data_IF_624637824506
#
_entry.id   IF_624637824506
#
_cell.length_a   1.000
_cell.length_b   1.000
_cell.length_c   1.000
_cell.angle_alpha   90.00
_cell.angle_beta   90.00
_cell.angle_gamma   90.00
#
_symmetry.space_group_name_H-M   'P 1'
#
loop_
_entity.id
_entity.type
_entity.pdbx_description
1 polymer ?
#
# COMPACT_ATOMS: atom_id res chain seq x y z
N UNK A 1 -16.96 -22.26 -21.42
CA UNK A 1 -18.20 -22.70 -21.15
C UNK A 1 -18.38 -22.82 -19.78
N UNK A 2 -19.50 -22.33 -18.93
CA UNK A 2 -20.01 -22.13 -18.05
C UNK A 2 -19.83 -23.53 -17.03
N UNK A 3 -19.59 -24.39 -16.35
CA UNK A 3 -19.36 -25.41 -15.55
C UNK A 3 -21.09 -25.49 -15.00
N UNK A 4 -21.60 -26.06 -15.54
CA UNK A 4 -22.78 -26.27 -14.94
C UNK A 4 -22.51 -28.16 -13.48
N UNK A 5 -23.29 -27.60 -12.40
CA UNK A 5 -23.42 -28.56 -11.44
C UNK A 5 -24.58 -29.10 -11.42
N UNK A 6 -24.85 -30.32 -12.10
CA UNK A 6 -25.60 -31.21 -12.29
C UNK A 6 -26.67 -31.81 -11.18
N UNK A 7 -27.08 -32.36 -11.25
CA UNK A 7 -28.13 -33.44 -9.76
C UNK A 7 -27.22 -34.23 -9.27
N UNK A 8 -26.30 -34.90 -10.16
CA UNK A 8 -24.93 -35.30 -9.83
C UNK A 8 -23.96 -34.99 -8.89
N UNK A 9 -23.42 -33.80 -9.75
CA UNK A 9 -22.12 -34.02 -8.86
C UNK A 9 -22.88 -32.76 -7.42
N UNK A 10 -24.13 -32.34 -6.88
CA UNK A 10 -24.72 -31.71 -5.87
C UNK A 10 -24.94 -32.96 -5.17
N UNK A 11 -24.88 -34.35 -5.54
CA UNK A 11 -25.22 -35.37 -4.69
C UNK A 11 -24.00 -35.80 -4.37
N UNK A 12 -22.77 -35.41 -5.24
CA UNK A 12 -21.61 -36.10 -4.75
C UNK A 12 -20.76 -35.20 -3.40
N UNK A 13 -21.46 -34.05 -3.47
CA UNK A 13 -21.12 -33.18 -2.63
C UNK A 13 -21.25 -33.66 -0.96
N UNK A 14 -22.76 -34.17 -0.77
CA UNK A 14 -22.96 -34.33 -0.16
C UNK A 14 -22.76 -35.25 0.12
N UNK A 15 -22.26 -36.79 -0.26
CA UNK A 15 -21.87 -38.45 -0.22
C UNK A 15 -20.27 -37.82 0.52
N UNK A 16 -19.76 -36.90 0.12
CA UNK A 16 -18.08 -36.44 -0.08
C UNK A 16 -18.01 -35.91 1.47
N UNK A 17 -19.10 -35.06 1.64
CA UNK A 17 -19.39 -34.35 3.28
C UNK A 17 -19.26 -35.60 4.41
N UNK A 18 -20.31 -37.01 3.62
CA UNK A 18 -20.44 -37.84 4.77
C UNK A 18 -19.39 -38.92 5.08
N UNK A 19 -18.56 -39.10 3.85
CA UNK A 19 -17.37 -40.06 4.29
C UNK A 19 -16.54 -39.69 5.29
N UNK A 20 -16.28 -38.47 4.90
CA UNK A 20 -15.44 -37.38 5.90
C UNK A 20 -15.98 -36.16 6.61
N UNK A 21 -16.62 -35.94 7.91
CA UNK A 21 -16.94 -34.83 8.65
C UNK A 21 -15.81 -33.85 9.22
N UNK A 22 -14.46 -34.16 8.41
CA UNK A 22 -13.88 -33.01 8.62
C UNK A 22 -14.04 -31.77 6.88
N UNK A 23 -14.42 -32.37 6.03
CA UNK A 23 -14.64 -32.09 4.77
C UNK A 23 -16.01 -31.10 5.01
N UNK A 24 -17.14 -31.22 6.11
CA UNK A 24 -18.37 -30.70 5.64
C UNK A 24 -18.10 -29.30 6.95
N UNK A 25 -17.21 -29.71 8.37
CA UNK A 25 -16.76 -28.66 9.29
C UNK A 25 -15.95 -27.54 8.23
N UNK A 26 -15.22 -27.77 7.28
CA UNK A 26 -14.13 -26.89 6.71
C UNK A 26 -15.28 -25.81 6.03
N UNK A 27 -16.37 -26.39 4.88
CA UNK A 27 -17.21 -25.97 3.73
C UNK A 27 -18.71 -25.19 5.07
N UNK A 28 -19.15 -25.72 6.35
CA UNK A 28 -20.04 -25.27 6.83
C UNK A 28 -20.70 -23.77 7.17
N UNK A 29 -19.69 -23.07 6.86
CA UNK A 29 -19.78 -21.62 7.44
C UNK A 29 -20.30 -21.00 5.49
N UNK A 30 -19.93 -21.57 4.96
CA UNK A 30 -20.59 -21.87 3.22
C UNK A 30 -21.85 -22.32 2.84
N UNK A 31 -22.11 -23.71 3.49
CA UNK A 31 -22.99 -24.51 3.54
C UNK A 31 -24.39 -23.95 3.59
N UNK A 32 -25.03 -23.60 2.97
CA UNK A 32 -26.57 -23.06 2.42
C UNK A 32 -27.11 -24.79 1.71
N UNK A 33 -27.99 -25.12 2.38
CA UNK A 33 -29.17 -26.26 1.86
C UNK A 33 -29.78 -26.10 0.97
N UNK A 34 -30.26 -24.67 0.65
CA UNK A 34 -31.32 -23.28 -0.18
C UNK A 34 -30.31 -23.77 -1.38
N UNK A 35 -29.15 -23.60 -1.38
CA UNK A 35 -28.36 -23.91 -3.05
C UNK A 35 -28.54 -25.36 -3.66
N UNK A 36 -28.60 -26.21 -3.05
CA UNK A 36 -28.82 -27.47 -3.68
C UNK A 36 -30.53 -27.24 -4.36
N UNK A 37 -30.37 -28.79 -5.21
CA UNK A 37 -31.73 -29.22 -6.42
C UNK A 37 -32.50 -29.34 -5.10
N UNK A 38 -33.87 -28.73 -5.54
CA UNK A 38 -34.83 -29.26 -4.70
C UNK A 38 -34.80 -30.50 -4.99
N UNK A 39 -34.47 -31.71 -4.69
CA UNK A 39 -34.72 -33.50 -4.96
C UNK A 39 -33.63 -33.40 -3.90
N UNK A 40 -32.64 -33.02 -3.99
CA UNK A 40 -31.55 -33.02 -2.97
C UNK A 40 -31.17 -31.97 -1.48
N UNK A 41 -32.23 -31.39 -1.63
CA UNK A 41 -32.35 -29.97 -0.58
C UNK A 41 -32.69 -30.80 0.58
N UNK A 42 -34.12 -31.74 1.18
CA UNK A 42 -34.61 -32.13 1.92
C UNK A 42 -33.06 -32.82 3.17
N UNK A 43 -32.01 -33.46 2.01
CA UNK A 43 -30.79 -34.51 2.37
C UNK A 43 -30.15 -33.37 3.36
N UNK A 44 -29.38 -32.22 2.44
CA UNK A 44 -29.00 -31.52 2.56
C UNK A 44 -29.18 -30.47 4.14
N UNK A 45 -30.88 -30.14 4.20
CA UNK A 45 -31.14 -29.82 5.38
C UNK A 45 -30.94 -30.70 6.67
N UNK A 46 -31.22 -31.53 6.64
CA UNK A 46 -31.51 -32.72 7.57
C UNK A 46 -29.58 -33.12 8.07
N UNK A 47 -28.74 -32.65 6.77
CA UNK A 47 -27.56 -32.90 7.63
C UNK A 47 -26.98 -31.48 8.24
N UNK A 48 -27.19 -30.66 7.59
CA UNK A 48 -27.38 -29.00 8.56
C UNK A 48 -27.58 -29.18 10.47
N UNK A 49 -29.53 -29.79 10.37
CA UNK A 49 -29.95 -29.85 11.48
C UNK A 49 -29.13 -30.94 12.16
N UNK A 50 -28.91 -32.08 12.36
CA UNK A 50 -28.26 -32.79 12.73
C UNK A 50 -26.74 -32.30 13.10
N UNK A 51 -26.10 -32.14 11.97
CA UNK A 51 -24.81 -31.07 12.95
C UNK A 51 -25.01 -30.11 13.96
N UNK A 52 -26.01 -29.01 13.57
CA UNK A 52 -25.97 -28.16 14.75
C UNK A 52 -26.62 -28.76 15.71
N UNK A 53 -27.47 -29.81 15.53
CA UNK A 53 -27.97 -30.17 17.25
C UNK A 53 -27.04 -31.05 17.73
N UNK A 54 -26.89 -32.42 17.32
CA UNK A 54 -25.40 -33.42 17.83
C UNK A 54 -23.95 -32.87 17.75
N UNK A 55 -23.57 -32.01 16.70
CA UNK A 55 -22.24 -31.82 16.44
C UNK A 55 -21.51 -33.12 15.98
N UNK A 56 -22.30 -34.26 15.08
CA UNK A 56 -21.43 -34.54 14.51
C UNK A 56 -22.18 -35.38 12.84
N UNK A 57 -21.84 -35.77 12.17
CA UNK A 57 -22.49 -35.98 10.85
C UNK A 57 -23.53 -37.23 11.02
N UNK A 58 -24.73 -37.08 10.36
CA UNK A 58 -25.93 -38.39 10.49
C UNK A 58 -25.04 -39.23 9.28
N UNK A 59 -25.64 -40.36 10.23
CA UNK A 59 -25.54 -41.78 9.08
C UNK A 59 -26.60 -41.94 7.82
N UNK A 60 -25.88 -42.20 6.84
CA UNK A 60 -26.80 -42.20 5.43
C UNK A 60 -28.21 -43.51 5.35
N UNK A 61 -28.10 -44.37 6.68
CA UNK A 61 -29.29 -44.88 6.92
C UNK A 61 -30.45 -43.68 7.59
N UNK A 62 -30.21 -42.81 8.46
CA UNK A 62 -30.62 -41.75 8.91
C UNK A 62 -31.02 -40.99 7.68
N UNK A 63 -30.67 -40.59 7.09
CA UNK A 63 -30.89 -39.14 6.00
C UNK A 63 -31.65 -40.34 5.10
N UNK A 64 -31.87 -41.71 4.79
CA UNK A 64 -32.50 -42.34 3.80
C UNK A 64 -33.76 -42.32 4.41
N UNK A 65 -33.89 -42.51 5.72
CA UNK A 65 -34.92 -43.30 6.34
C UNK A 65 -36.11 -41.78 6.50
N UNK A 66 -35.42 -40.69 7.03
CA UNK A 66 -35.88 -39.37 7.16
C UNK A 66 -36.38 -38.67 6.08
N UNK A 67 -35.58 -38.87 4.69
CA UNK A 67 -35.66 -38.00 3.56
C UNK A 67 -35.77 -38.48 2.71
N UNK A 68 -36.23 -39.74 2.55
CA UNK A 68 -36.27 -41.02 1.70
C UNK A 68 -35.27 -40.64 0.48
N UNK A 69 -34.05 -40.11 0.73
CA UNK A 69 -33.13 -39.73 -0.51
C UNK A 69 -32.03 -40.65 0.21
N UNK A 70 -31.56 -41.62 -1.02
CA UNK A 70 -30.10 -42.81 -0.95
C UNK A 70 -29.35 -42.21 -1.37
N UNK A 71 -28.04 -41.37 -0.37
CA UNK A 71 -26.63 -41.25 -0.73
C UNK A 71 -25.58 -42.35 -0.29
N UNK A 72 -24.69 -42.65 -1.80
CA UNK A 72 -23.75 -43.36 -1.38
C UNK A 72 -22.78 -43.62 -1.04
N UNK A 73 -22.31 -44.67 -0.70
CA UNK A 73 -20.45 -44.29 0.04
C UNK A 73 -19.54 -43.93 -1.78
N UNK A 74 -18.65 -43.25 -1.07
CA UNK A 74 -17.41 -42.49 -1.98
C UNK A 74 -16.36 -44.16 -1.38
N UNK A 75 -16.10 -44.74 -2.04
CA UNK A 75 -14.60 -45.36 -1.47
C UNK A 75 -13.88 -44.61 -2.25
N UNK A 76 -12.72 -44.96 -1.87
CA UNK A 76 -10.98 -44.45 -2.03
C UNK A 76 -10.92 -43.23 -1.87
N UNK A 77 -11.53 -42.06 -1.17
CA UNK A 77 -11.11 -41.11 -1.26
C UNK A 77 -9.44 -40.63 -0.27
N UNK A 78 -8.99 -39.73 -1.69
CA UNK A 78 -7.45 -39.07 -1.13
C UNK A 78 -7.42 -37.63 -1.05
N UNK A 79 -5.84 -37.21 -0.93
CA UNK A 79 -6.16 -35.70 -0.36
C UNK A 79 -6.71 -35.11 -1.83
N UNK A 80 -6.81 -35.30 -2.95
CA UNK A 80 -6.40 -34.65 -4.27
C UNK A 80 -8.14 -34.30 -4.75
N UNK A 81 -8.86 -35.99 -4.02
CA UNK A 81 -10.19 -35.63 -3.97
C UNK A 81 -10.85 -34.64 -2.88
N UNK A 82 -10.55 -34.45 -1.91
CA UNK A 82 -10.92 -33.35 -0.81
C UNK A 82 -10.18 -31.73 -1.33
N UNK A 83 -9.07 -32.11 -2.11
CA UNK A 83 -8.78 -30.44 -2.71
C UNK A 83 -9.60 -30.03 -3.79
N UNK A 84 -10.31 -30.93 -4.39
CA UNK A 84 -10.99 -31.02 -6.02
C UNK A 84 -12.52 -30.39 -5.14
N UNK A 85 -12.86 -31.40 -4.35
CA UNK A 85 -14.43 -31.07 -3.70
C UNK A 85 -14.20 -29.93 -2.63
N UNK A 86 -13.38 -29.02 -1.80
CA UNK A 86 -12.90 -27.63 -1.21
C UNK A 86 -13.05 -26.52 -2.47
N UNK A 87 -12.77 -27.07 -3.74
CA UNK A 87 -12.67 -26.09 -4.82
C UNK A 87 -13.60 -25.88 -5.55
N UNK A 88 -14.20 -27.01 -5.95
CA UNK A 88 -15.26 -27.14 -6.63
C UNK A 88 -16.92 -26.43 -5.53
N UNK A 89 -16.60 -26.91 -4.46
CA UNK A 89 -18.20 -26.70 -3.46
C UNK A 89 -18.36 -25.20 -3.89
N UNK A 90 -16.98 -24.69 -3.16
CA UNK A 90 -16.57 -22.97 -2.59
C UNK A 90 -17.18 -22.45 -4.40
N UNK A 91 -17.22 -22.82 -5.40
CA UNK A 91 -17.42 -22.01 -7.02
C UNK A 91 -19.03 -22.25 -6.88
N UNK A 92 -19.60 -24.05 -6.60
CA UNK A 92 -20.76 -24.07 -6.67
C UNK A 92 -21.31 -23.11 -5.87
N UNK A 93 -21.33 -22.34 -3.93
CA UNK A 93 -21.88 -22.15 -3.52
C UNK A 93 -22.17 -20.48 -4.23
N UNK A 94 -20.74 -20.05 -3.87
CA UNK A 94 -20.66 -18.79 -4.66
C UNK A 94 -21.37 -18.54 -5.68
N UNK A 95 -21.74 -19.49 -7.04
CA UNK A 95 -22.68 -19.28 -7.49
C UNK A 95 -23.74 -19.36 -7.63
N UNK A 96 -24.85 -20.70 -6.60
CA UNK A 96 -25.88 -20.21 -6.33
C UNK A 96 -26.38 -19.16 -5.66
N UNK A 97 -25.59 -18.65 -4.43
CA UNK A 97 -25.96 -17.50 -3.61
C UNK A 97 -25.91 -16.26 -4.48
N UNK A 98 -24.80 -16.02 -5.54
CA UNK A 98 -24.77 -14.78 -6.97
C UNK A 98 -26.37 -14.85 -7.70
N UNK A 99 -26.72 -16.15 -7.99
CA UNK A 99 -27.72 -16.04 -8.59
C UNK A 99 -29.23 -16.20 -7.53
N UNK A 100 -29.04 -16.02 -6.72
CA UNK A 100 -29.98 -15.93 -5.60
C UNK A 100 -30.21 -14.11 -5.18
N UNK A 101 -28.74 -13.65 -5.08
CA UNK A 101 -28.49 -12.04 -4.99
C UNK A 101 -29.22 -11.47 -6.34
N UNK A 102 -29.22 -11.78 -7.33
CA UNK A 102 -29.25 -11.50 -8.47
C UNK A 102 -30.67 -11.06 -8.53
N UNK A 103 -31.64 -12.52 -8.32
CA UNK A 103 -33.24 -12.43 -8.33
C UNK A 103 -33.37 -11.71 -7.45
N UNK A 104 -33.26 -11.54 -6.05
CA UNK A 104 -33.75 -10.92 -5.27
C UNK A 104 -33.19 -9.30 -5.43
N UNK A 105 -32.50 -8.94 -6.31
CA UNK A 105 -31.79 -7.67 -6.42
C UNK A 105 -32.94 -7.29 -7.36
N UNK A 106 -33.56 -7.95 -8.41
CA UNK A 106 -34.87 -7.18 -9.31
C UNK A 106 -36.20 -7.05 -8.45
N UNK A 107 -35.98 -7.41 -7.62
CA UNK A 107 -37.36 -7.00 -7.20
C UNK A 107 -37.06 -5.87 -6.12
N UNK A 108 -36.10 -5.58 -5.27
CA UNK A 108 -35.36 -4.49 -4.87
C UNK A 108 -35.50 -3.36 -5.54
N UNK A 109 -35.19 -3.56 -7.08
CA UNK A 109 -34.76 -2.66 -7.83
C UNK A 109 -36.24 -2.03 -8.19
N UNK A 110 -37.27 -3.27 -8.11
CA UNK A 110 -38.30 -2.26 -8.61
C UNK A 110 -38.86 -1.70 -7.91
N UNK A 111 -38.41 -1.49 -6.53
CA UNK A 111 -39.10 -0.73 -5.18
C UNK A 111 -38.24 0.68 -4.90
N UNK A 112 -37.03 0.49 -5.80
CA UNK A 112 -36.30 1.77 -5.31
C UNK A 112 -35.45 1.68 -4.48
N UNK A 113 -34.96 0.49 -4.07
CA UNK A 113 -34.27 0.35 -2.58
C UNK A 113 -32.55 -0.18 -3.12
N UNK A 114 -31.82 0.60 -3.53
CA UNK A 114 -30.70 0.50 -4.19
C UNK A 114 -29.34 -0.04 -2.83
N UNK A 115 -29.12 0.49 -1.81
CA UNK A 115 -28.23 -0.05 -0.38
C UNK A 115 -28.39 -1.42 -0.21
N UNK A 116 -29.76 -1.75 -0.08
CA UNK A 116 -29.90 -3.72 -0.37
C UNK A 116 -29.32 -4.22 -1.25
N UNK A 117 -29.37 -4.05 -2.59
CA UNK A 117 -28.67 -4.38 -3.59
C UNK A 117 -27.20 -4.24 -3.56
N UNK A 118 -26.75 -3.91 -3.02
CA UNK A 118 -25.37 -3.61 -3.15
C UNK A 118 -24.78 -4.88 -1.99
N UNK A 119 -25.38 -4.70 -0.64
CA UNK A 119 -25.35 -5.57 0.01
C UNK A 119 -25.18 -7.03 -0.17
N UNK A 120 -26.19 -7.42 -0.65
CA UNK A 120 -26.52 -8.63 -1.49
C UNK A 120 -25.71 -9.16 -2.32
N UNK A 121 -25.34 -8.11 -3.35
CA UNK A 121 -24.59 -8.68 -4.45
C UNK A 121 -23.24 -8.87 -3.66
N UNK A 122 -22.28 -7.86 -3.28
CA UNK A 122 -21.63 -7.88 -2.53
C UNK A 122 -20.73 -9.41 -1.30
N UNK A 123 -21.93 -9.11 -0.43
CA UNK A 123 -21.96 -10.23 0.31
C UNK A 123 -21.85 -11.69 -0.42
N UNK A 124 -22.62 -11.89 -1.36
CA UNK A 124 -22.74 -13.46 -2.51
C UNK A 124 -21.35 -13.37 -3.38
N UNK A 125 -20.58 -12.04 -3.82
CA UNK A 125 -19.45 -12.15 -3.84
C UNK A 125 -18.63 -12.95 -3.21
N UNK A 126 -18.67 -12.20 -2.01
CA UNK A 126 -17.60 -12.04 -0.92
C UNK A 126 -17.27 -13.99 -0.42
N UNK A 127 -18.43 -14.76 -0.77
CA UNK A 127 -18.50 -15.96 -0.64
C UNK A 127 -17.06 -16.89 -0.52
N UNK A 128 -16.15 -17.24 0.67
CA UNK A 128 -15.61 -18.02 0.15
C UNK A 128 -14.96 -19.04 1.31
N UNK A 129 -13.97 -19.98 1.09
CA UNK A 129 -13.59 -20.88 2.05
C UNK A 129 -12.64 -20.44 2.72
N UNK A 130 -12.38 -20.44 4.20
CA UNK A 130 -11.24 -19.51 4.77
C UNK A 130 -10.75 -20.69 5.03
N UNK A 131 -9.26 -20.29 3.87
CA UNK A 131 -8.31 -21.81 3.28
C UNK A 131 -7.46 -21.21 4.41
N UNK A 132 -7.10 -20.23 5.56
CA UNK A 132 -6.23 -20.07 6.19
C UNK A 132 -6.56 -20.15 7.82
N UNK A 133 -6.60 -21.48 8.02
CA UNK A 133 -6.66 -22.01 9.17
C UNK A 133 -5.43 -21.19 10.47
N UNK A 134 -4.76 -20.01 10.14
CA UNK A 134 -3.93 -19.68 10.56
C UNK A 134 -2.28 -20.43 10.49
N UNK A 135 -1.32 -19.90 11.47
CA UNK A 135 0.27 -20.98 11.05
C UNK A 135 -0.21 -21.87 12.67
N UNK A 136 0.33 -23.06 11.58
CA UNK A 136 0.46 -24.44 12.88
C UNK A 136 1.91 -23.84 13.13
N UNK A 137 2.01 -23.73 14.15
CA UNK A 137 3.28 -23.01 15.13
C UNK A 137 4.30 -24.03 15.06
N UNK A 138 4.00 -25.94 15.09
CA UNK A 138 5.57 -26.49 15.44
C UNK A 138 5.47 -27.62 14.00
N UNK A 139 4.50 -26.93 13.01
CA UNK A 139 4.48 -27.70 11.91
C UNK A 139 5.72 -27.65 10.93
N UNK A 140 6.15 -26.25 10.78
CA UNK A 140 7.82 -26.02 10.38
C UNK A 140 7.69 -24.50 10.54
N UNK A 141 9.02 -24.38 11.68
CA UNK A 141 9.49 -23.42 12.36
C UNK A 141 10.34 -22.60 11.40
N UNK A 142 11.22 -23.37 10.49
CA UNK A 142 11.66 -22.76 9.81
C UNK A 142 11.30 -21.64 8.77
N UNK A 143 10.04 -22.53 7.77
CA UNK A 143 9.44 -21.76 6.80
C UNK A 143 8.73 -20.26 7.71
N UNK A 144 8.19 -20.79 8.69
CA UNK A 144 7.24 -19.51 9.47
C UNK A 144 8.70 -18.70 9.73
N UNK A 145 9.28 -18.25 10.03
CA UNK A 145 10.58 -17.99 10.55
C UNK A 145 11.03 -17.11 9.32
N UNK A 146 11.17 -18.13 8.21
CA UNK A 146 11.68 -17.52 7.09
C UNK A 146 10.39 -16.49 6.39
N UNK A 147 9.45 -16.79 6.68
CA UNK A 147 7.98 -16.25 5.84
C UNK A 147 8.05 -14.70 6.47
N UNK A 148 8.12 -14.85 7.82
CA UNK A 148 8.30 -13.89 8.47
C UNK A 148 9.23 -12.18 8.53
N UNK A 149 10.67 -13.03 7.92
CA UNK A 149 11.58 -11.85 7.41
C UNK A 149 12.00 -11.71 5.97
N UNK A 150 11.10 -12.72 5.18
CA UNK A 150 11.02 -12.44 3.57
C UNK A 150 9.96 -12.33 3.25
N UNK A 151 8.76 -12.03 3.99
CA UNK A 151 7.32 -12.26 3.48
C UNK A 151 6.86 -10.60 2.96
N UNK A 152 7.96 -9.95 1.82
CA UNK A 152 7.25 -8.59 1.91
C UNK A 152 8.19 -7.70 2.44
N UNK A 153 8.67 -8.02 3.32
CA UNK A 153 9.70 -7.48 5.14
C UNK A 153 9.45 -5.68 5.30
N UNK A 154 10.09 -5.71 5.99
CA UNK A 154 10.71 -4.62 6.15
C UNK A 154 11.86 -3.60 4.91
N UNK A 155 10.93 -2.53 4.38
CA UNK A 155 10.80 -1.41 3.71
C UNK A 155 12.16 -0.31 4.40
N UNK A 156 13.46 -0.31 3.94
CA UNK A 156 14.60 0.77 4.26
C UNK A 156 13.31 2.11 4.31
N UNK A 157 13.62 3.11 5.34
CA UNK A 157 13.34 4.65 5.34
C UNK A 157 14.20 5.56 4.65
N UNK A 158 15.15 4.95 3.89
CA UNK A 158 16.05 5.70 3.31
C UNK A 158 17.10 6.10 4.23
N UNK A 159 17.13 6.26 5.87
CA UNK A 159 17.26 6.76 7.08
C UNK A 159 17.94 5.53 7.78
N UNK A 160 19.40 5.22 7.63
CA UNK A 160 20.51 3.91 8.73
C UNK A 160 19.97 3.83 9.68
N UNK A 161 20.01 4.77 10.57
CA UNK A 161 19.65 5.22 11.99
C UNK A 161 18.49 4.84 12.05
N UNK A 162 17.42 5.28 11.32
CA UNK A 162 16.18 4.75 11.74
C UNK A 162 15.91 3.16 11.29
N UNK A 163 16.13 3.14 10.45
CA UNK A 163 16.24 1.34 9.99
C UNK A 163 16.72 0.44 10.88
N UNK A 164 18.14 0.59 11.82
CA UNK A 164 18.49 -0.07 12.76
C UNK A 164 17.58 -0.21 13.86
N UNK A 165 16.61 0.85 13.94
CA UNK A 165 16.22 0.87 14.89
C UNK A 165 14.85 0.02 14.79
N UNK A 166 14.39 0.06 13.78
CA UNK A 166 13.08 -0.50 13.23
C UNK A 166 13.30 -1.98 12.91
N UNK A 167 14.98 -2.44 13.03
CA UNK A 167 15.11 -3.86 12.48
C UNK A 167 15.45 -3.88 10.99
N UNK A 168 15.43 -2.95 10.29
CA UNK A 168 15.52 -2.96 8.78
C UNK A 168 14.50 -1.97 8.05
N UNK A 169 13.76 -0.93 8.86
CA UNK A 169 12.24 -0.35 8.46
C UNK A 169 11.18 -0.48 8.71
N UNK A 170 10.10 0.20 7.81
CA UNK A 170 8.95 0.14 7.96
C UNK A 170 8.11 -1.24 7.65
N UNK A 171 7.15 -2.46 8.29
CA UNK A 171 6.72 -3.22 7.42
C UNK A 171 5.36 -2.84 6.67
N UNK A 172 5.03 -3.77 5.42
CA UNK A 172 4.03 -3.54 4.97
C UNK A 172 2.71 -3.89 5.84
N UNK A 173 1.65 -3.65 5.93
CA UNK A 173 0.31 -3.51 6.62
C UNK A 173 0.24 -3.08 7.77
N UNK A 174 1.67 -1.94 8.29
CA UNK A 174 1.36 -1.22 9.58
C UNK A 174 1.02 -0.31 9.41
N UNK A 175 0.44 0.65 10.45
CA UNK A 175 0.31 2.21 10.55
C UNK A 175 1.27 2.53 11.41
N UNK A 176 2.00 3.73 10.62
CA UNK A 176 3.06 4.41 11.23
C UNK A 176 2.98 5.78 11.43
N UNK A 177 2.59 6.61 12.37
CA UNK A 177 2.37 7.70 12.54
C UNK A 177 3.64 8.53 13.31
N UNK A 178 3.54 9.98 12.46
CA UNK A 178 4.45 11.08 13.23
C UNK A 178 4.37 12.14 13.64
N UNK A 179 4.17 12.15 15.51
CA UNK A 179 3.36 13.14 15.55
C UNK A 179 4.04 14.58 16.01
N UNK A 180 3.57 15.66 16.14
CA UNK A 180 4.72 16.62 16.15
C UNK A 180 3.58 18.11 16.12
N UNK A 181 3.90 19.35 16.93
CA UNK A 181 3.35 20.62 16.90
C UNK A 181 3.29 21.15 15.52
N UNK A 182 2.39 22.08 15.94
CA UNK A 182 2.19 22.95 14.16
C UNK A 182 3.56 22.92 13.77
N UNK A 183 3.90 23.07 12.46
CA UNK A 183 5.43 23.64 11.91
C UNK A 183 6.46 22.92 12.39
N UNK A 184 6.26 22.15 12.67
CA UNK A 184 7.28 20.66 13.44
C UNK A 184 8.20 20.08 12.22
N UNK A 185 7.25 20.11 10.89
CA UNK A 185 7.79 19.70 10.06
C UNK A 185 6.94 18.25 9.76
N UNK A 186 5.97 17.89 9.93
CA UNK A 186 5.30 16.48 10.04
C UNK A 186 4.88 16.13 8.43
N UNK A 187 4.50 17.15 7.40
CA UNK A 187 5.09 17.20 5.99
C UNK A 187 6.20 16.52 5.20
N UNK A 188 6.68 17.17 6.18
CA UNK A 188 8.31 16.97 5.06
C UNK A 188 9.07 15.61 5.27
N UNK A 189 9.08 15.25 6.78
CA UNK A 189 9.45 14.16 7.01
C UNK A 189 8.22 13.22 6.31
N UNK A 190 7.19 13.26 5.99
CA UNK A 190 6.42 12.55 5.33
C UNK A 190 7.09 12.04 3.45
N UNK A 191 7.06 13.51 2.86
CA UNK A 191 7.52 13.60 2.10
C UNK A 191 9.08 12.95 1.63
N UNK A 192 9.73 13.33 2.74
CA UNK A 192 11.18 12.61 2.58
C UNK A 192 11.15 11.01 2.56
N UNK A 193 10.75 11.08 2.94
CA UNK A 193 10.28 9.17 3.40
C UNK A 193 9.68 8.68 1.88
N UNK A 194 8.59 9.36 1.75
CA UNK A 194 8.21 9.17 0.23
C UNK A 194 9.15 9.22 -1.14
N UNK A 195 10.09 10.41 -0.88
CA UNK A 195 11.14 10.11 -1.87
C UNK A 195 12.48 9.09 -1.94
N UNK A 196 12.64 9.22 -0.80
CA UNK A 196 13.11 7.82 -0.76
C UNK A 196 13.28 6.35 -1.04
N UNK A 197 11.79 6.10 -0.81
CA UNK A 197 11.25 4.82 -1.37
C UNK A 197 10.84 5.34 -2.93
N UNK A 198 10.54 6.34 -3.34
CA UNK A 198 10.76 6.66 -5.00
C UNK A 198 12.01 5.86 -5.68
N UNK A 199 13.03 6.25 -4.79
CA UNK A 199 14.32 6.20 -5.05
C UNK A 199 14.54 4.85 -5.51
N UNK A 200 13.98 3.83 -4.21
CA UNK A 200 14.26 2.86 -4.36
C UNK A 200 13.64 2.15 -5.49
N UNK A 201 12.37 2.31 -5.77
CA UNK A 201 11.65 1.71 -7.16
C UNK A 201 10.18 1.63 -6.98
N UNK A 202 10.23 2.39 -5.77
CA UNK A 202 8.15 2.06 -4.57
C UNK A 202 7.65 2.98 -5.78
N UNK A 203 6.18 2.25 -6.06
CA UNK A 203 5.46 3.38 -6.80
C UNK A 203 4.45 3.59 -5.80
N UNK A 204 3.59 5.33 -5.42
CA UNK A 204 3.12 5.60 -4.59
C UNK A 204 2.44 6.64 -4.19
N UNK A 205 0.95 6.97 -3.42
CA UNK A 205 0.36 7.99 -3.31
C UNK A 205 0.45 8.86 -2.31
N UNK A 206 0.41 10.00 -1.98
CA UNK A 206 0.78 11.06 -1.11
C UNK A 206 -0.86 11.85 -0.88
N UNK A 207 -1.61 11.76 -0.20
CA UNK A 207 -3.01 12.50 -0.04
C UNK A 207 -2.65 13.52 0.54
N UNK A 208 -3.06 14.46 0.39
CA UNK A 208 -2.74 15.94 0.90
C UNK A 208 -4.55 16.26 1.81
N UNK A 209 -4.60 16.90 2.66
CA UNK A 209 -5.97 17.35 3.05
C UNK A 209 -5.90 18.32 3.79
N UNK A 210 -4.53 19.03 4.08
CA UNK A 210 -4.35 20.59 4.55
C UNK A 210 -3.79 21.12 3.38
N UNK A 211 -2.64 20.77 2.76
CA UNK A 211 -2.00 21.88 1.60
C UNK A 211 -2.53 21.11 0.06
N UNK A 212 -2.19 22.67 -0.50
CA UNK A 212 -2.81 22.21 -1.85
C UNK A 212 -1.92 21.30 -2.81
N UNK A 213 -2.78 20.29 -4.38
CA UNK A 213 -1.76 19.45 -4.64
C UNK A 213 -0.19 20.22 -5.22
N UNK A 214 -0.60 21.28 -5.20
CA UNK A 214 0.05 22.51 -6.57
C UNK A 214 1.66 23.13 -5.35
N UNK A 215 1.47 23.33 -4.09
CA UNK A 215 2.26 23.29 -2.71
C UNK A 215 3.01 22.01 -2.56
N UNK A 216 2.59 21.29 -2.36
CA UNK A 216 2.91 19.72 -2.14
C UNK A 216 3.64 19.34 -3.19
N UNK A 217 3.38 19.37 -4.54
CA UNK A 217 4.48 19.49 -5.29
C UNK A 217 5.50 20.10 -5.97
N UNK A 218 5.93 21.42 -5.54
CA UNK A 218 6.74 22.38 -5.32
C UNK A 218 7.53 21.91 -4.15
N UNK A 219 7.17 21.79 -3.14
CA UNK A 219 7.87 21.08 -2.27
C UNK A 219 8.61 19.64 -2.57
N UNK A 220 8.14 18.79 -3.09
CA UNK A 220 8.61 17.70 -3.34
C UNK A 220 9.43 17.85 -4.68
N UNK A 221 9.07 18.68 -5.37
CA UNK A 221 10.13 19.17 -6.38
C UNK A 221 11.54 19.79 -5.80
N UNK A 222 11.60 20.63 -4.63
CA UNK A 222 12.87 21.31 -4.28
C UNK A 222 13.41 20.40 -3.91
N UNK A 223 12.56 19.40 -2.91
CA UNK A 223 13.23 18.19 -2.65
C UNK A 223 14.62 16.87 -3.41
N UNK A 224 13.96 17.18 -4.57
CA UNK A 224 13.73 16.08 -5.55
C UNK A 224 14.90 16.62 -6.32
N UNK A 225 15.00 18.04 -6.69
CA UNK A 225 16.10 18.52 -7.71
C UNK A 225 17.35 18.78 -7.40
N UNK A 226 17.17 19.41 -5.56
CA UNK A 226 18.66 19.92 -4.79
C UNK A 226 18.33 21.48 -4.94
N UNK A 227 17.19 22.04 -4.94
CA UNK A 227 17.24 22.99 -5.97
C UNK A 227 15.98 23.83 -3.84
N UNK A 228 16.19 25.45 -4.47
CA UNK A 228 15.21 25.87 -3.36
C UNK A 228 14.21 26.41 -4.20
N UNK A 229 12.47 26.48 -4.05
CA UNK A 229 11.89 27.31 -4.18
C UNK A 229 11.85 28.01 -5.38
N UNK A 230 12.80 29.24 -4.67
CA UNK A 230 13.12 30.65 -5.43
C UNK A 230 13.38 30.69 -6.81
N UNK A 231 14.76 29.07 -6.70
CA UNK A 231 15.22 29.19 -7.91
C UNK A 231 14.09 27.97 -9.52
N UNK A 232 13.61 27.16 -8.44
CA UNK A 232 12.90 25.96 -9.50
C UNK A 232 11.62 27.57 -10.13
N UNK A 233 11.26 28.09 -9.20
CA UNK A 233 10.83 29.43 -10.31
C UNK A 233 11.13 29.85 -11.10
N UNK A 234 13.13 30.38 -10.81
CA UNK A 234 13.23 31.17 -11.55
C UNK A 234 13.91 30.27 -12.93
N UNK A 235 14.26 29.41 -12.73
CA UNK A 235 14.54 27.93 -13.70
C UNK A 235 13.81 27.05 -13.31
N UNK A 236 12.65 26.91 -14.39
CA UNK A 236 11.27 25.98 -14.26
C UNK A 236 12.07 24.48 -15.42
N UNK A 237 12.68 25.10 -16.50
CA UNK A 237 13.65 24.20 -17.74
C UNK A 237 14.30 23.44 -16.89
N UNK A 238 15.00 23.50 -16.37
CA UNK A 238 16.04 22.92 -15.26
C UNK A 238 15.67 21.82 -14.23
N UNK A 239 14.50 22.78 -13.78
CA UNK A 239 13.67 21.85 -12.69
C UNK A 239 13.35 20.43 -13.52
N UNK A 240 12.29 20.91 -14.48
CA UNK A 240 11.70 20.07 -15.64
C UNK A 240 12.73 18.77 -15.71
N UNK A 241 13.64 19.33 -16.29
CA UNK A 241 14.98 18.09 -16.51
C UNK A 241 15.58 17.30 -15.78
N UNK A 242 15.80 17.75 -14.60
CA UNK A 242 16.09 17.11 -13.10
C UNK A 242 14.80 15.91 -12.99
N UNK A 243 13.69 16.53 -12.62
CA UNK A 243 12.88 15.76 -12.32
C UNK A 243 12.50 14.44 -13.35
N UNK A 244 12.52 14.67 -14.83
CA UNK A 244 12.50 13.73 -15.92
C UNK A 244 13.82 12.97 -15.34
N UNK A 245 14.65 13.09 -15.05
CA UNK A 245 15.84 12.46 -14.64
C UNK A 245 15.30 11.20 -14.00
N UNK A 246 15.15 11.90 -12.84
CA UNK A 246 14.64 11.22 -11.71
C UNK A 246 13.42 10.05 -12.05
N UNK A 247 12.43 10.60 -12.61
CA UNK A 247 11.36 9.35 -12.91
C UNK A 247 11.55 8.12 -13.65
N UNK A 248 12.35 8.18 -14.39
CA UNK A 248 13.08 7.44 -14.96
C UNK A 248 13.64 6.46 -14.60
N UNK A 249 13.96 6.51 -13.30
CA UNK A 249 14.69 5.37 -12.54
C UNK A 249 14.12 5.22 -10.89
N UNK A 250 12.82 6.69 -10.47
CA UNK A 250 12.23 6.02 -9.66
C UNK A 250 10.96 5.42 -9.92
N UNK A 251 10.29 4.95 -8.94
CA UNK A 251 8.59 4.11 -9.10
C UNK A 251 7.63 5.69 -9.02
N UNK A 252 6.48 5.54 -9.35
CA UNK A 252 5.21 6.16 -9.79
C UNK A 252 4.82 7.04 -8.47
N UNK A 253 4.76 8.40 -8.62
CA UNK A 253 4.21 9.04 -7.73
C UNK A 253 3.24 9.85 -8.14
N UNK A 254 1.77 9.88 -7.13
CA UNK A 254 0.66 10.67 -7.21
C UNK A 254 0.64 11.42 -6.13
N UNK A 255 0.15 12.98 -6.40
CA UNK A 255 0.12 13.46 -5.28
C UNK A 255 -1.54 13.69 -5.53
N UNK A 256 -2.35 13.62 -4.37
CA UNK A 256 -3.93 13.61 -4.43
C UNK A 256 -4.29 14.73 -3.43
N UNK A 257 -4.67 15.53 -3.51
CA UNK A 257 -5.78 16.71 -2.32
C UNK A 257 -7.42 16.05 -2.30
N UNK A 258 -7.92 15.70 -1.16
CA UNK A 258 -8.62 15.14 -0.85
C UNK A 258 -9.50 16.19 0.27
N UNK A 259 -10.72 16.59 0.20
CA UNK A 259 -11.35 17.99 0.77
C UNK A 259 -11.35 16.90 2.29
N UNK A 260 -10.91 17.71 3.53
CA UNK A 260 -10.81 17.59 4.76
C UNK A 260 -12.86 16.91 5.18
N UNK A 261 -12.53 16.28 6.03
CA UNK A 261 -13.50 15.45 6.31
C UNK A 261 -13.98 14.17 5.37
N UNK A 262 -12.95 13.83 4.47
CA UNK A 262 -12.78 12.85 3.74
C UNK A 262 -12.80 11.54 4.47
N UNK A 263 -13.36 10.42 4.22
CA UNK A 263 -13.43 9.02 5.30
C UNK A 263 -12.46 7.99 4.31
N UNK A 264 -12.16 6.74 5.47
CA UNK A 264 -11.21 5.39 4.58
C UNK A 264 -11.91 5.04 3.12
N UNK A 265 -13.56 5.24 2.84
CA UNK A 265 -14.21 4.86 1.24
C UNK A 265 -13.37 5.31 0.13
N UNK A 266 -13.46 7.03 0.76
CA UNK A 266 -13.01 8.06 -0.52
C UNK A 266 -11.33 7.63 -0.90
N UNK A 267 -11.00 7.42 0.52
CA UNK A 267 -9.39 6.94 -0.19
C UNK A 267 -9.16 5.53 -0.86
N UNK A 268 -10.19 4.46 -0.45
CA UNK A 268 -10.51 3.22 -1.05
C UNK A 268 -10.93 3.52 -2.74
N UNK A 269 -11.63 3.81 -2.82
CA UNK A 269 -12.15 4.49 -4.01
C UNK A 269 -11.13 5.12 -4.48
N UNK A 270 -10.60 5.78 -4.74
CA UNK A 270 -9.25 6.70 -4.83
C UNK A 270 -7.99 5.71 -5.30
N UNK A 271 -7.68 5.05 -4.94
CA UNK A 271 -6.64 4.01 -4.42
C UNK A 271 -7.26 3.01 -5.81
N UNK A 272 -7.98 2.67 -6.12
CA UNK A 272 -8.77 1.43 -7.11
C UNK A 272 -8.58 2.11 -7.72
N UNK A 273 -9.73 3.09 -8.30
CA UNK A 273 -9.48 4.23 -9.38
C UNK A 273 -8.20 4.18 -10.34
N UNK A 274 -6.90 4.34 -9.14
CA UNK A 274 -5.63 4.78 -9.69
C UNK A 274 -5.78 3.85 -10.38
N UNK A 275 -5.08 2.08 -9.66
CA UNK A 275 -4.76 1.35 -10.05
C UNK A 275 -5.54 0.97 -11.27
N UNK A 276 -6.78 1.12 -11.67
CA UNK A 276 -7.77 0.82 -12.40
C UNK A 276 -6.97 1.55 -13.92
N UNK A 277 -6.88 2.73 -13.65
CA UNK A 277 -6.48 3.85 -15.05
C UNK A 277 -5.51 3.72 -15.54
N UNK A 278 -4.03 3.43 -14.14
CA UNK A 278 -2.73 3.40 -14.58
C UNK A 278 -1.85 2.23 -14.76
N UNK A 279 -2.51 1.03 -14.82
CA UNK A 279 -2.33 -0.35 -14.38
C UNK A 279 -1.52 -0.71 -13.46
N UNK A 280 -1.07 0.69 -11.87
CA UNK A 280 -0.16 0.49 -11.29
C UNK A 280 -0.39 -0.16 -10.19
N UNK A 281 0.27 -0.82 -9.41
CA UNK A 281 0.51 -1.43 -8.06
C UNK A 281 0.93 -0.33 -7.18
N UNK A 282 0.31 -0.12 -6.10
CA UNK A 282 0.51 1.16 -5.08
C UNK A 282 1.52 0.64 -4.02
N UNK A 283 2.59 0.99 -4.12
CA UNK A 283 3.08 -0.25 -2.62
C UNK A 283 3.13 0.96 -1.35
N UNK A 284 2.88 2.04 -1.37
CA UNK A 284 2.94 3.24 -0.68
C UNK A 284 1.71 4.38 0.00
N UNK A 285 1.51 4.38 0.70
CA UNK A 285 0.38 5.66 0.87
C UNK A 285 1.12 6.21 2.17
N UNK A 286 0.70 8.24 1.58
CA UNK A 286 1.03 9.00 2.55
C UNK A 286 -0.13 10.10 2.77
N UNK A 287 -1.03 10.39 4.24
CA UNK A 287 -2.19 11.01 4.27
C UNK A 287 -1.47 11.82 5.09
N UNK A 288 -2.13 13.33 4.45
CA UNK A 288 -1.06 14.24 5.11
C UNK A 288 -2.79 14.90 5.67
N UNK A 289 -3.13 15.24 6.54
CA UNK A 289 -3.38 14.24 7.98
C UNK A 289 -4.48 13.48 9.19
N UNK A 290 -3.93 12.45 9.02
CA UNK A 290 -5.30 12.04 10.12
C UNK A 290 -6.24 12.61 10.68
N UNK A 291 -5.92 13.32 11.42
CA UNK A 291 -7.08 14.28 12.48
C UNK A 291 -8.19 14.96 11.57
N UNK A 292 -7.57 15.08 10.11
CA UNK A 292 -8.38 15.90 9.38
C UNK A 292 -9.98 14.81 8.52
N UNK A 293 -9.36 13.74 8.75
CA UNK A 293 -10.36 12.59 8.36
C UNK A 293 -11.15 12.60 9.23
N UNK A 294 -12.73 11.69 8.73
CA UNK A 294 -13.81 11.50 9.25
C UNK A 294 -13.65 9.44 9.29
N UNK A 295 -14.16 9.01 10.47
CA UNK A 295 -14.50 7.58 10.42
C UNK A 295 -15.42 7.46 9.39
N UNK A 296 -15.50 6.24 8.77
CA UNK A 296 -17.06 5.73 7.83
C UNK A 296 -18.05 5.71 8.83
N UNK A 297 -18.16 5.10 10.11
CA UNK A 297 -19.11 4.57 11.10
C UNK A 297 -19.85 6.12 11.26
N UNK A 298 -20.99 6.97 11.09
CA UNK A 298 -21.64 7.71 11.05
C UNK A 298 -22.84 8.18 12.42
N UNK A 299 -21.75 6.94 13.35
CA UNK A 299 -22.25 6.99 14.61
C UNK A 299 -21.37 7.96 15.47
N UNK A 300 -20.36 8.31 15.34
CA UNK A 300 -19.32 9.18 16.10
C UNK A 300 -19.88 10.62 15.91
N UNK A 301 -19.89 11.21 17.12
CA UNK A 301 -20.12 12.90 17.79
C UNK A 301 -19.00 13.28 17.11
N UNK A 302 -18.94 14.41 16.12
CA UNK A 302 -17.59 15.31 15.63
C UNK A 302 -16.92 15.85 16.55
N UNK A 303 -17.53 16.06 17.75
CA UNK A 303 -17.14 16.49 19.09
C UNK A 303 -16.36 15.64 20.06
N UNK A 304 -16.35 14.27 19.99
CA UNK A 304 -15.61 13.20 20.27
C UNK A 304 -14.51 12.78 19.51
N UNK A 305 -13.95 14.00 19.51
CA UNK A 305 -12.13 13.90 18.56
C UNK A 305 -11.13 12.22 18.85
N UNK A 306 -11.31 11.74 20.74
CA UNK A 306 -11.09 10.88 21.35
C UNK A 306 -10.95 9.68 20.32
N UNK A 307 -12.64 9.40 20.38
CA UNK A 307 -13.78 8.40 19.73
C UNK A 307 -13.06 8.26 17.91
N UNK A 308 -13.34 9.67 17.78
CA UNK A 308 -13.12 9.85 16.01
C UNK A 308 -11.72 9.13 15.56
N UNK A 309 -10.64 9.59 16.34
CA UNK A 309 -9.50 9.26 16.02
C UNK A 309 -8.90 7.55 16.42
N UNK A 310 -9.45 7.10 17.07
CA UNK A 310 -9.68 5.71 17.59
C UNK A 310 -9.95 4.77 16.19
N UNK A 311 -11.11 5.41 15.91
CA UNK A 311 -11.61 4.72 14.98
C UNK A 311 -11.25 5.05 13.43
N UNK A 312 -11.15 6.25 12.81
CA UNK A 312 -9.79 6.70 11.68
C UNK A 312 -8.60 6.05 12.11
N UNK A 313 -8.01 5.66 13.34
CA UNK A 313 -6.55 4.99 12.98
C UNK A 313 -6.84 3.13 12.79
N UNK A 314 -7.90 2.84 13.53
CA UNK A 314 -8.26 1.69 13.29
C UNK A 314 -8.63 1.04 12.04
N UNK A 315 -9.07 2.34 11.06
CA UNK A 315 -9.85 2.06 9.84
C UNK A 315 -8.47 2.01 8.93
N UNK A 316 -7.58 3.03 9.11
CA UNK A 316 -6.31 3.12 7.90
C UNK A 316 -5.51 1.93 8.71
N UNK A 317 -5.49 1.26 9.40
CA UNK A 317 -4.43 0.13 9.81
C UNK A 317 -4.91 -1.11 9.01
N UNK A 318 -6.69 -1.09 9.10
CA UNK A 318 -7.09 -2.13 8.20
C UNK A 318 -7.06 -2.17 6.89
N UNK A 319 -7.23 -1.15 6.22
CA UNK A 319 -6.69 -0.51 4.80
C UNK A 319 -5.43 -1.08 4.25
N UNK A 320 -4.26 -0.48 5.29
CA UNK A 320 -2.97 -0.59 5.22
C UNK A 320 -2.41 -2.32 5.04
N UNK A 321 -3.33 -3.53 6.09
CA UNK A 321 -3.48 -4.75 6.26
C UNK A 321 -4.27 -5.46 4.62
N UNK A 322 -4.88 -4.38 4.57
CA UNK A 322 -6.45 -5.05 3.16
C UNK A 322 -5.18 -4.74 2.09
N UNK A 323 -4.28 -3.95 1.74
CA UNK A 323 -3.70 -4.00 0.20
C UNK A 323 -2.37 -4.11 0.46
N UNK A 324 -2.10 -4.65 1.63
CA UNK A 324 -0.74 -4.88 1.88
C UNK A 324 0.50 -4.20 1.76
N UNK A 325 0.19 -2.36 2.23
CA UNK A 325 1.15 -1.68 1.86
C UNK A 325 1.70 -0.87 2.54
N UNK A 326 2.60 -0.10 2.52
CA UNK A 326 3.64 0.64 3.45
C UNK A 326 2.29 1.79 3.86
N UNK A 327 1.65 2.22 4.82
CA UNK A 327 1.11 3.41 5.37
C UNK A 327 1.08 4.12 6.45
N UNK A 328 2.02 5.39 5.96
CA UNK A 328 2.35 6.34 6.81
C UNK A 328 1.16 7.31 6.83
N UNK A 329 0.96 8.29 8.36
CA UNK A 329 0.58 9.38 8.41
C UNK A 329 0.95 10.54 9.68
N UNK A 330 0.50 11.27 9.70
CA UNK A 330 0.48 12.67 10.81
C UNK A 330 -0.15 12.84 11.88
N UNK A 331 0.07 13.15 12.62
CA UNK A 331 -0.66 13.46 14.05
C UNK A 331 -0.42 14.99 14.82
N UNK A 332 -1.10 15.48 15.21
CA UNK A 332 -0.96 16.64 16.17
C UNK A 332 -0.90 16.53 17.31
N UNK A 333 0.60 16.76 18.10
CA UNK A 333 0.27 17.13 19.39
C UNK A 333 -0.40 18.28 19.87
N UNK A 334 -0.87 17.80 21.42
CA UNK A 334 -1.26 19.36 22.36
C UNK A 334 -0.27 20.01 22.54
N UNK A 335 -1.36 21.55 23.14
CA UNK A 335 0.13 22.54 22.85
C UNK A 335 1.15 22.83 24.18
N UNK A 336 0.50 21.76 25.03
CA UNK A 336 1.69 21.53 26.17
C UNK A 336 2.77 20.19 26.06
N UNK A 337 2.76 19.93 25.18
CA UNK A 337 3.76 19.24 24.39
C UNK A 337 5.09 20.07 23.90
N UNK A 338 4.88 20.74 23.28
CA UNK A 338 5.74 22.17 22.54
C UNK A 338 6.64 21.86 22.98
N UNK A 339 7.05 22.54 24.16
CA UNK A 339 7.74 23.38 25.20
C UNK A 339 8.70 22.17 25.62
N UNK A 340 8.08 20.97 25.89
CA UNK A 340 8.87 19.84 26.56
C UNK A 340 9.72 19.30 25.97
N UNK A 341 11.26 18.76 26.78
CA UNK A 341 12.20 17.76 26.00
C UNK A 341 12.14 16.67 25.80
N UNK A 342 10.89 16.11 26.17
CA UNK A 342 10.55 14.29 26.59
C UNK A 342 9.41 14.38 25.91
N UNK A 343 8.99 13.56 25.06
CA UNK A 343 7.34 13.43 24.83
C UNK A 343 7.12 12.24 25.73
N UNK A 344 5.86 12.19 26.31
CA UNK A 344 5.00 11.18 26.52
C UNK A 344 3.89 10.77 26.03
N UNK A 345 3.27 9.86 25.87
CA UNK A 345 2.14 9.75 25.38
C UNK A 345 1.09 10.51 25.62
N UNK A 346 0.73 11.38 26.62
CA UNK A 346 -0.38 12.16 27.21
C UNK A 346 -0.23 13.13 26.20
N UNK A 347 0.96 13.76 25.35
CA UNK A 347 0.82 15.04 24.90
C UNK A 347 0.45 14.31 23.38
N UNK A 348 0.30 13.33 22.80
CA UNK A 348 -0.59 13.61 21.33
C UNK A 348 -1.93 13.94 21.88
N UNK A 349 -2.58 14.81 20.55
CA UNK A 349 -3.84 15.43 20.94
C UNK A 349 -4.89 14.31 19.96
N UNK A 350 -5.76 14.37 20.92
CA UNK A 350 -6.87 12.90 20.66
C UNK A 350 -6.09 11.73 21.13
N UNK A 351 -5.09 11.71 22.08
CA UNK A 351 -4.76 10.57 23.25
C UNK A 351 -4.37 9.84 22.75
N UNK A 352 -4.02 8.38 23.84
CA UNK A 352 -3.58 7.12 23.92
C UNK A 352 -4.18 6.45 22.59
N UNK A 353 -5.16 6.93 22.17
CA UNK A 353 -6.11 6.50 21.44
C UNK A 353 -5.69 5.62 20.10
N UNK A 354 -5.38 6.80 19.63
CA UNK A 354 -3.92 6.80 18.35
C UNK A 354 -3.08 6.49 18.27
N UNK A 355 -1.90 5.94 19.39
CA UNK A 355 -0.40 5.18 19.83
C UNK A 355 -1.08 3.83 20.39
N UNK A 356 -2.26 3.49 20.89
CA UNK A 356 -2.50 2.03 20.99
C UNK A 356 -3.24 1.51 19.53
N UNK A 357 -3.63 2.23 18.45
CA UNK A 357 -3.91 1.48 17.23
C UNK A 357 -2.99 1.14 16.17
N UNK A 358 -1.59 2.55 16.18
CA UNK A 358 -0.60 2.64 15.52
C UNK A 358 0.22 1.44 15.91
N UNK A 359 1.12 1.23 15.16
CA UNK A 359 2.13 -0.55 15.08
C UNK A 359 3.44 0.86 15.77
N UNK A 360 3.69 1.39 14.65
CA UNK A 360 4.95 2.44 15.01
C UNK A 360 4.40 3.98 15.36
N UNK A 361 5.21 4.75 16.37
CA UNK A 361 4.35 6.34 16.48
C UNK A 361 5.84 6.81 16.49
N UNK A 362 6.20 7.99 15.95
CA UNK A 362 7.65 8.61 16.14
C UNK A 362 7.15 10.18 16.53
N UNK A 363 7.57 10.91 17.92
CA UNK A 363 7.68 12.33 18.04
C UNK A 363 8.83 13.14 16.84
N UNK A 364 8.32 14.30 16.76
CA UNK A 364 9.47 15.17 15.63
C UNK A 364 9.91 15.53 17.08
N UNK A 365 10.64 16.27 17.65
CA UNK A 365 11.43 17.34 18.02
C UNK A 365 12.28 18.36 18.03
N UNK A 366 12.28 18.65 16.44
CA UNK A 366 12.67 19.67 15.71
C UNK A 366 12.36 20.88 16.48
N UNK A 367 13.26 21.67 17.15
CA UNK A 367 12.66 23.00 17.70
C UNK A 367 13.31 23.83 16.43
N UNK A 368 12.64 25.53 16.39
CA UNK A 368 13.53 26.55 15.41
C UNK A 368 14.67 26.37 15.43
N UNK A 369 15.48 26.26 16.52
CA UNK A 369 16.80 26.33 16.63
C UNK A 369 17.88 25.41 15.78
N UNK A 370 17.16 24.53 16.37
CA UNK A 370 17.78 23.05 15.57
C UNK A 370 17.68 23.10 13.99
N UNK A 371 16.24 24.06 13.06
CA UNK A 371 15.76 23.60 12.22
C UNK A 371 17.30 25.16 11.65
N UNK A 372 17.29 26.38 12.31
CA UNK A 372 18.21 27.21 11.74
C UNK A 372 19.75 26.73 11.99
N UNK A 373 19.86 25.05 12.65
CA UNK A 373 21.13 24.88 12.54
C UNK A 373 21.45 23.76 11.64
N UNK A 374 20.21 23.32 10.64
CA UNK A 374 20.41 22.12 9.92
C UNK A 374 20.51 20.53 10.60
N UNK A 375 19.41 20.51 11.75
CA UNK A 375 19.49 19.67 12.67
C UNK A 375 17.84 19.46 12.91
N UNK A 376 17.42 17.75 12.35
CA UNK A 376 16.69 17.70 12.29
C UNK A 376 16.28 16.23 13.39
N UNK A 377 15.55 16.30 14.47
CA UNK A 377 15.61 15.29 15.72
C UNK A 377 13.84 14.15 15.82
N UNK A 378 14.08 12.94 15.34
CA UNK A 378 12.69 12.20 15.82
C UNK A 378 13.15 11.18 16.87
N UNK A 379 12.14 10.85 17.91
CA UNK A 379 12.22 9.67 19.24
C UNK A 379 11.15 8.73 18.77
N UNK A 380 11.42 7.50 19.02
CA UNK A 380 10.57 6.77 18.94
C UNK A 380 9.78 6.29 20.42
N UNK A 381 8.39 6.82 20.13
CA UNK A 381 7.48 6.71 20.68
C UNK A 381 6.71 5.52 21.12
N UNK A 382 6.80 4.83 20.18
CA UNK A 382 5.86 3.28 20.15
C UNK A 382 6.28 2.45 19.33
N UNK A 383 6.90 1.21 19.20
CA UNK A 383 6.96 0.27 18.18
C UNK A 383 6.54 -0.93 18.90
N UNK A 384 5.87 -1.96 18.25
CA UNK A 384 5.43 -3.08 17.78
C UNK A 384 6.31 -4.31 17.48
N UNK A 385 7.12 -3.71 16.62
CA UNK A 385 8.06 -4.39 16.18
C UNK A 385 9.78 -4.15 16.37
N UNK A 386 9.69 -3.22 17.38
CA UNK A 386 11.30 -3.56 17.90
C UNK A 386 11.36 -2.85 19.52
N UNK A 387 12.56 -2.96 19.94
CA UNK A 387 12.84 -2.69 20.74
C UNK A 387 13.32 -1.01 21.44
N UNK A 388 13.21 0.09 20.13
CA UNK A 388 13.74 0.87 20.09
C UNK A 388 13.41 2.10 20.91
N UNK A 389 12.12 1.93 21.69
CA UNK A 389 11.36 2.80 22.49
C UNK A 389 11.89 4.14 23.16
N UNK A 390 12.17 5.11 22.95
CA UNK A 390 12.61 6.32 23.75
C UNK A 390 14.44 6.51 22.98
N UNK A 391 14.53 5.72 22.15
CA UNK A 391 15.70 6.37 21.40
C UNK A 391 15.48 7.47 20.52
N UNK A 392 16.26 8.05 20.51
CA UNK A 392 15.81 9.23 19.57
C UNK A 392 17.45 9.44 17.58
N UNK A 393 16.67 9.77 17.22
CA UNK A 393 17.14 9.67 16.01
C UNK A 393 17.74 11.09 15.53
N UNK A 394 18.81 11.34 14.87
CA UNK A 394 19.66 12.70 14.44
C UNK A 394 19.50 12.86 12.95
N UNK A 395 18.91 13.32 12.54
CA UNK A 395 19.13 14.00 11.08
C UNK A 395 19.87 15.21 11.10
N UNK A 396 20.21 15.12 9.71
CA UNK A 396 20.17 16.54 8.86
C UNK A 396 19.23 17.34 8.19
N UNK A 397 19.24 18.48 8.15
CA UNK A 397 17.87 19.29 7.36
C UNK A 397 18.42 20.39 6.38
N UNK A 398 18.61 20.21 5.38
CA UNK A 398 18.80 21.14 4.80
C UNK A 398 17.39 22.51 4.28
N UNK A 399 17.28 23.38 4.92
CA UNK A 399 16.34 24.65 4.71
C UNK A 399 15.89 24.98 3.39
N UNK A 400 16.65 25.36 2.74
CA UNK A 400 16.47 25.95 0.91
C UNK A 400 15.70 24.84 0.45
N UNK A 401 16.04 23.19 0.76
CA UNK A 401 15.45 22.34 -0.41
C UNK A 401 14.75 21.15 0.44
N UNK A 402 14.39 21.50 1.87
CA UNK A 402 13.88 21.26 2.68
C UNK A 402 13.73 19.30 2.63
N UNK A 403 15.19 19.32 2.51
CA UNK A 403 15.95 17.57 2.62
C UNK A 403 16.15 17.40 3.73
N UNK A 404 15.71 16.01 4.35
CA UNK A 404 16.25 15.89 5.52
C UNK A 404 16.82 14.09 5.40
N UNK A 405 18.67 13.78 5.49
CA UNK A 405 19.41 12.94 5.28
C UNK A 405 19.82 12.30 6.55
N UNK A 406 20.20 11.33 6.66
CA UNK A 406 20.78 10.78 7.69
C UNK A 406 22.25 11.50 8.51
N UNK A 407 21.92 12.08 9.38
CA UNK A 407 23.26 12.57 10.23
C UNK A 407 24.58 11.83 10.49
N UNK A 408 24.42 10.54 10.14
CA UNK A 408 25.55 9.53 10.73
C UNK A 408 26.20 8.47 9.66
N UNK A 409 26.06 8.97 8.24
CA UNK A 409 26.54 8.35 7.38
C UNK A 409 27.71 8.10 7.36
N UNK A 410 28.21 6.86 8.07
CA UNK A 410 29.65 6.02 7.07
C UNK A 410 29.72 5.49 6.01
N UNK A 411 30.26 5.74 5.28
CA UNK A 411 29.99 5.53 3.75
C UNK A 411 30.20 4.33 2.87
N UNK A 412 29.03 3.63 3.28
CA UNK A 412 28.89 2.35 3.09
C UNK A 412 28.02 2.52 1.89
N UNK A 413 28.24 2.80 0.61
CA UNK A 413 27.50 2.23 -0.20
C UNK A 413 26.24 2.49 -0.84
N UNK A 414 25.38 2.65 0.26
CA UNK A 414 23.46 2.39 0.27
C UNK A 414 22.82 3.98 -0.14
N UNK A 415 23.91 5.11 0.57
CA UNK A 415 23.44 6.54 0.41
C UNK A 415 24.48 7.05 -0.42
N UNK A 416 24.59 7.14 -1.54
CA UNK A 416 25.52 8.44 -2.38
C UNK A 416 24.40 9.07 -3.10
N UNK A 417 23.77 10.29 -2.64
CA UNK A 417 22.70 10.92 -2.36
C UNK A 417 22.88 11.51 -4.12
N UNK A 418 22.35 12.05 -4.84
CA UNK A 418 22.58 11.86 -6.71
C UNK A 418 23.47 12.96 -6.64
N UNK A 419 23.71 13.94 -5.98
CA UNK A 419 25.08 14.64 -5.76
C UNK A 419 26.14 13.58 -6.62
N UNK A 420 26.18 12.42 -6.85
CA UNK A 420 27.02 12.02 -7.35
C UNK A 420 26.81 11.42 -8.58
N UNK A 421 25.39 11.83 -9.31
CA UNK A 421 25.28 11.57 -10.66
C UNK A 421 25.40 13.02 -11.50
N UNK A 422 25.19 14.26 -10.76
CA UNK A 422 25.39 15.50 -11.31
C UNK A 422 27.25 15.92 -10.94
N UNK A 423 27.62 15.31 -10.14
CA UNK A 423 29.00 15.08 -10.00
C UNK A 423 29.79 14.37 -10.61
N UNK A 424 29.08 13.08 -11.05
CA UNK A 424 29.82 12.32 -12.49
C UNK A 424 29.70 12.93 -13.85
N UNK A 425 28.52 13.64 -13.70
CA UNK A 425 28.27 14.79 -15.20
C UNK A 425 29.23 15.71 -14.84
N UNK A 426 29.03 16.05 -14.11
CA UNK A 426 30.21 17.23 -13.79
C UNK A 426 31.80 17.12 -13.75
N UNK A 427 32.10 15.40 -13.38
CA UNK A 427 33.54 15.56 -13.44
C UNK A 427 33.75 14.57 -15.07
N UNK A 428 32.35 14.33 -15.86
CA UNK A 428 32.37 13.87 -16.99
C UNK A 428 33.03 15.22 -17.85
N UNK A 429 32.43 16.32 -17.62
CA UNK A 429 32.45 17.39 -18.45
C UNK A 429 33.63 18.01 -18.17
N UNK A 430 34.33 17.92 -16.99
CA UNK A 430 35.72 18.58 -17.04
C UNK A 430 36.47 17.57 -17.24
N UNK A 431 36.38 16.50 -16.97
CA UNK A 431 37.20 15.46 -17.74
C UNK A 431 37.54 15.44 -19.30
N UNK A 432 36.27 15.89 -20.15
CA UNK A 432 35.87 16.29 -21.42
C UNK A 432 36.64 17.63 -21.92
N UNK A 433 36.79 18.18 -20.71
CA UNK A 433 37.22 19.84 -21.65
C UNK A 433 38.75 19.93 -21.18
N UNK A 434 39.33 18.93 -20.12
CA UNK A 434 40.47 18.88 -19.79
C UNK A 434 41.07 18.19 -21.37
N UNK A 435 40.54 16.80 -21.77
CA UNK A 435 40.72 16.23 -22.85
C UNK A 435 40.50 17.14 -23.66
N UNK A 436 39.36 17.89 -24.10
CA UNK A 436 39.86 18.51 -25.43
C UNK A 436 41.01 19.93 -25.02
N UNK A 437 41.30 20.26 -23.63
CA UNK A 437 42.49 20.96 -23.97
C UNK A 437 43.78 20.82 -24.23
N UNK A 438 44.13 19.38 -23.28
CA UNK A 438 45.18 18.09 -23.85
C UNK A 438 45.69 18.16 -25.49
N UNK A 439 44.47 17.79 -25.88
CA UNK A 439 44.08 17.14 -27.52
C UNK A 439 43.00 17.84 -28.30
N UNK A 440 43.46 19.19 -28.42
CA UNK A 440 42.64 20.21 -29.25
C UNK A 440 42.46 19.53 -30.93
N UNK A 441 40.98 19.36 -30.92
CA UNK A 441 40.70 18.98 -32.03
C UNK A 441 41.19 19.60 -33.12
N UNK A 442 41.79 19.01 -34.15
CA UNK A 442 42.51 19.77 -35.06
C UNK A 442 42.12 20.73 -36.46
N UNK A 443 42.19 21.55 -36.46
CA UNK A 443 41.25 22.68 -37.20
C UNK A 443 40.95 22.80 -38.31
N UNK A 444 41.62 21.40 -39.08
CA UNK A 444 40.87 20.79 -40.50
C UNK A 444 39.99 20.30 -40.46
N UNK A 445 39.78 19.85 -39.32
CA UNK A 445 37.90 18.91 -39.04
C UNK A 445 36.85 19.89 -39.07
N UNK A 446 36.81 20.76 -38.68
CA UNK A 446 35.80 22.05 -38.46
C UNK A 446 35.38 22.49 -39.84
N UNK A 447 35.66 21.89 -40.84
CA UNK A 447 35.28 22.54 -42.26
C UNK A 447 34.70 21.95 -43.44
N UNK A 448 34.74 20.46 -42.99
CA UNK A 448 33.65 20.11 -43.86
C UNK A 448 32.36 19.89 -43.96
N UNK A 449 31.68 20.71 -44.58
CA UNK A 449 29.55 20.20 -44.85
C UNK A 449 29.52 18.50 -44.77
N UNK A 450 29.05 18.19 -44.11
CA UNK A 450 28.39 16.40 -43.98
C UNK A 450 27.69 16.65 -44.69
N UNK A 451 27.85 15.92 -45.92
CA UNK A 451 26.98 15.99 -47.16
C UNK A 451 25.52 15.32 -46.46
N UNK A 452 24.66 16.77 -47.06
CA UNK A 452 23.22 16.69 -47.08
C UNK A 452 22.66 17.74 -46.07
N UNK A 453 23.56 18.91 -45.87
CA UNK A 453 22.70 19.86 -45.32
C UNK A 453 22.61 21.21 -46.26
N UNK A 454 21.07 21.31 -46.66
CA UNK A 454 20.63 22.69 -47.39
C UNK A 454 20.81 23.75 -46.46
N UNK A 455 21.76 24.70 -46.81
CA UNK A 455 21.50 25.96 -46.38
C UNK A 455 20.90 26.80 -46.25
N UNK A 456 19.53 26.63 -46.83
CA UNK A 456 17.97 27.54 -47.07
C UNK A 456 16.67 26.53 -46.42
N UNK A 457 17.13 25.38 -46.11
CA UNK A 457 15.70 24.62 -44.73
C UNK A 457 15.12 25.11 -43.78
N UNK A 458 13.93 25.19 -43.62
CA UNK A 458 13.38 26.19 -42.76
C UNK A 458 13.91 25.71 -41.12
N UNK A 459 14.09 26.20 -40.27
CA UNK A 459 14.45 26.11 -38.74
C UNK A 459 13.19 24.68 -38.58
N UNK A 460 13.94 23.63 -37.95
CA UNK A 460 13.67 22.17 -37.24
C UNK A 460 12.30 22.38 -36.46
N UNK A 461 11.67 21.79 -36.61
CA UNK A 461 10.37 21.39 -36.16
C UNK A 461 10.81 20.50 -34.53
N UNK A 462 9.89 20.53 -33.60
CA UNK A 462 10.19 19.92 -32.27
C UNK A 462 10.93 18.28 -32.23
N UNK A 463 10.54 17.72 -33.09
CA UNK A 463 11.05 16.34 -33.74
C UNK A 463 12.16 15.92 -33.99
N UNK A 464 13.41 17.04 -34.23
CA UNK A 464 14.57 16.73 -34.75
C UNK A 464 15.25 17.05 -33.40
N UNK A 465 14.63 18.00 -31.87
CA UNK A 465 15.16 17.69 -30.76
C UNK A 465 15.10 16.51 -30.00
N UNK A 466 13.80 15.95 -30.43
CA UNK A 466 13.51 14.03 -29.78
C UNK A 466 14.29 13.58 -30.32
N UNK A 467 14.23 13.89 -31.59
CA UNK A 467 15.65 12.40 -32.10
C UNK A 467 17.56 13.05 -31.77
N UNK A 468 17.54 13.95 -31.18
CA UNK A 468 18.70 14.34 -30.41
C UNK A 468 18.88 13.82 -29.26
N UNK A 469 17.77 13.98 -28.54
CA UNK A 469 17.65 13.62 -27.09
C UNK A 469 17.97 12.03 -27.45
N UNK A 470 16.87 11.22 -28.24
CA UNK A 470 17.12 10.00 -28.12
C UNK A 470 18.62 9.46 -28.57
N UNK A 471 19.29 9.95 -29.28
CA UNK A 471 20.51 9.53 -29.82
C UNK A 471 21.56 10.08 -28.24
N UNK A 472 21.47 10.94 -27.39
CA UNK A 472 22.02 11.01 -26.11
C UNK A 472 21.88 9.77 -25.26
N UNK A 473 20.33 9.33 -25.25
CA UNK A 473 19.84 8.38 -24.15
C UNK A 473 20.14 7.00 -24.51
N UNK A 474 20.64 7.15 -26.30
CA UNK A 474 21.01 5.35 -26.50
C UNK A 474 22.68 5.67 -25.96
N UNK A 475 23.25 6.57 -25.94
CA UNK A 475 24.65 6.69 -25.68
C UNK A 475 24.89 6.04 -24.05
N UNK A 476 23.44 6.52 -23.11
CA UNK A 476 24.05 6.11 -21.99
C UNK A 476 23.47 4.69 -21.75
N UNK A 477 22.99 3.63 -22.94
CA UNK A 477 22.41 2.47 -21.86
C UNK A 477 23.54 1.13 -22.81
N UNK A 478 24.91 1.88 -22.94
CA UNK A 478 26.08 1.01 -24.09
C UNK A 478 27.05 0.90 -22.83
N UNK A 479 26.80 1.91 -21.46
CA UNK A 479 28.06 1.79 -20.44
C UNK A 479 28.01 1.11 -18.63
#
# INVERSE_FOLDING_TARGET
MLKEYGLDVQRLFLEMMLEDASSYVRVQNIYNPQNFDKSLRPAAEFIKEHSDNHKTMPDRMQISATTGIKLQPVPDLNDGHFDWFMNEFESFTRRQELERAILKSADLLEKGEFEPVEKLIKDAVQISLTKDMGTDYFADPAARINKYFNSGGQVSTGWPQMDRLLYGGFSRGELNIFAGGSGSGKSLVMMNIALNWLQQGLSGVYITLELSEELTSLRTDAMLTNMSTKDIRKDVYTTELKVKIVAKKSGNYQVKGLPAQSNINDIRAYLKEYQIQTGKRVDFVMIDYLDLLMPVSAKVSPNDLFVKDKYVSEELRNLAKELGILMVTASQLNRSAVEEVEFDHSHISGGISKINTADNVFGIFTSRAMKERGKYQIQCMKSRSSTGVGQKIDLEYNIETMRITDAGGDDNGYNRPQSSIMDSIKAKAVAKAADDLENPPVPWERGKPKEGHDPLAPKVSADVQSNKLKQLLGQIKGA
#
